data_IF_096490837373
#
_entry.id   IF_096490837373
#
_cell.length_a   1.000
_cell.length_b   1.000
_cell.length_c   1.000
_cell.angle_alpha   90.00
_cell.angle_beta   90.00
_cell.angle_gamma   90.00
#
_symmetry.space_group_name_H-M   'P 1'
#
loop_
_entity.id
_entity.type
_entity.pdbx_description
1 polymer ?
#
# COMPACT_ATOMS: atom_id res chain seq x y z
N UNK A 1 -22.61 1.00 14.43
CA UNK A 1 -21.51 1.30 14.09
C UNK A 1 -20.59 -0.15 14.39
N UNK A 2 -19.77 -1.12 13.98
CA UNK A 2 -18.72 -2.18 14.31
C UNK A 2 -18.05 -1.51 15.46
N UNK A 3 -18.01 -3.17 16.46
CA UNK A 3 -16.75 -2.83 17.07
C UNK A 3 -15.36 -2.29 16.70
N UNK A 4 -14.19 -1.63 17.15
CA UNK A 4 -13.12 -2.45 16.69
C UNK A 4 -12.15 -2.38 18.10
N UNK A 5 -12.59 -2.68 18.55
CA UNK A 5 -11.26 -3.01 19.97
C UNK A 5 -12.37 -4.41 20.17
N UNK A 6 -11.73 -5.27 20.49
CA UNK A 6 -11.90 -7.03 20.92
C UNK A 6 -10.96 -7.50 22.84
N UNK A 7 -11.50 -6.91 23.60
CA UNK A 7 -10.79 -7.41 24.58
C UNK A 7 -11.53 -8.93 25.06
N UNK A 8 -10.72 -9.28 26.36
CA UNK A 8 -11.45 -10.74 26.96
C UNK A 8 -13.05 -10.47 27.05
N UNK A 9 -12.95 -9.43 27.84
CA UNK A 9 -14.70 -9.31 28.82
C UNK A 9 -15.46 -8.19 27.46
N UNK A 10 -15.15 -8.03 26.56
CA UNK A 10 -16.24 -7.25 25.73
C UNK A 10 -15.39 -6.82 24.46
N UNK A 11 -16.62 -5.88 23.76
CA UNK A 11 -15.88 -5.14 22.58
C UNK A 11 -16.22 -3.94 22.82
N UNK A 12 -15.77 -2.59 22.35
CA UNK A 12 -16.05 -1.36 21.89
C UNK A 12 -15.52 -0.51 21.17
N UNK A 13 -16.17 0.65 20.51
CA UNK A 13 -15.69 1.34 19.72
C UNK A 13 -14.56 2.30 19.59
N UNK A 14 -13.21 2.33 19.68
CA UNK A 14 -12.09 3.35 20.04
C UNK A 14 -11.88 3.84 18.84
N UNK A 15 -11.94 2.64 17.27
CA UNK A 15 -11.11 3.50 16.43
C UNK A 15 -12.36 4.61 15.35
N UNK A 16 -11.79 5.73 15.33
CA UNK A 16 -12.62 6.81 13.96
C UNK A 16 -11.56 7.35 12.84
N UNK A 17 -12.01 6.87 11.48
CA UNK A 17 -11.66 8.13 10.61
C UNK A 17 -12.60 9.20 10.46
N UNK A 18 -12.56 10.34 10.74
CA UNK A 18 -12.87 11.56 10.65
C UNK A 18 -12.61 12.10 9.49
N UNK A 19 -13.34 13.57 8.37
CA UNK A 19 -12.38 13.88 7.69
C UNK A 19 -13.49 15.26 8.29
N UNK A 20 -13.06 16.80 8.01
CA UNK A 20 -12.99 17.44 7.51
C UNK A 20 -14.45 18.37 6.97
N UNK A 21 -15.62 18.73 7.03
CA UNK A 21 -16.52 18.95 6.86
C UNK A 21 -16.46 19.60 5.33
N UNK A 22 -15.55 20.60 5.13
CA UNK A 22 -15.11 20.62 3.34
C UNK A 22 -13.85 19.67 2.63
N UNK A 23 -14.34 18.35 3.29
CA UNK A 23 -13.42 17.36 2.83
C UNK A 23 -13.68 17.23 1.30
N UNK A 24 -13.10 17.51 0.50
CA UNK A 24 -13.63 16.91 -0.96
C UNK A 24 -13.82 15.76 -2.09
N UNK A 25 -13.52 14.96 -1.20
CA UNK A 25 -13.85 13.58 -1.25
C UNK A 25 -14.86 12.63 -0.41
N UNK A 26 -16.19 12.41 -0.30
CA UNK A 26 -16.71 11.88 0.78
C UNK A 26 -16.86 10.45 0.51
N UNK A 27 -16.94 9.99 1.83
CA UNK A 27 -16.19 8.50 2.14
C UNK A 27 -17.54 7.89 1.09
N UNK A 28 -16.68 6.92 0.27
CA UNK A 28 -17.96 5.90 -0.56
C UNK A 28 -18.60 4.88 0.15
N UNK A 29 -17.75 4.72 1.29
CA UNK A 29 -17.76 3.51 2.04
C UNK A 29 -16.98 3.05 3.65
N UNK A 30 -17.28 3.01 4.20
CA UNK A 30 -16.83 2.53 5.59
C UNK A 30 -16.86 0.75 6.01
N UNK A 31 -15.90 0.11 6.74
CA UNK A 31 -16.45 -1.24 6.93
C UNK A 31 -15.43 -1.13 7.72
N UNK A 32 -15.82 -2.46 8.80
CA UNK A 32 -14.24 -2.86 9.88
C UNK A 32 -14.34 -4.16 9.61
N UNK A 33 -13.14 -4.83 9.20
CA UNK A 33 -12.46 -5.63 8.59
C UNK A 33 -11.81 -6.24 10.26
N UNK A 34 -11.61 -7.63 10.32
CA UNK A 34 -10.69 -8.39 10.97
C UNK A 34 -9.27 -8.42 10.83
N UNK A 35 -8.25 -7.76 11.24
CA UNK A 35 -6.50 -7.91 10.54
C UNK A 35 -6.37 -9.45 10.31
N UNK A 36 -5.84 -10.02 9.26
CA UNK A 36 -5.57 -11.35 9.18
C UNK A 36 -4.74 -11.50 10.26
N UNK A 37 -4.60 -13.07 10.18
CA UNK A 37 -3.46 -13.14 11.10
C UNK A 37 -1.82 -13.12 10.30
N UNK A 38 -1.09 -13.06 11.12
CA UNK A 38 0.17 -13.12 11.06
C UNK A 38 0.53 -14.64 11.62
N UNK A 39 1.34 -15.49 11.22
CA UNK A 39 1.96 -16.92 11.65
C UNK A 39 0.77 -17.40 11.91
N UNK A 40 -0.45 -17.71 11.40
CA UNK A 40 -1.24 -18.00 12.51
C UNK A 40 -2.41 -17.54 13.90
N UNK A 41 -1.21 -16.39 14.25
CA UNK A 41 -1.87 -15.65 15.67
C UNK A 41 -2.50 -14.44 14.91
N UNK A 42 -3.37 -13.89 15.74
CA UNK A 42 -4.47 -12.61 16.31
C UNK A 42 -2.93 -11.93 16.41
N UNK A 43 -2.47 -10.69 16.30
CA UNK A 43 -1.51 -10.48 16.10
C UNK A 43 -1.92 -9.02 16.64
N UNK A 44 -3.60 -8.45 16.49
CA UNK A 44 -4.14 -7.29 17.75
C UNK A 44 -5.21 -7.62 17.67
N UNK A 45 -6.09 -7.17 19.28
CA UNK A 45 -7.03 -6.82 19.94
C UNK A 45 -8.21 -6.03 18.65
N UNK A 46 -7.26 -5.16 18.08
CA UNK A 46 -7.95 -4.20 16.93
C UNK A 46 -8.41 -5.05 15.60
N UNK A 47 -9.38 -4.38 15.05
CA UNK A 47 -9.93 -4.52 14.01
C UNK A 47 -9.74 -3.19 12.60
N UNK A 48 -9.18 -3.14 11.88
CA UNK A 48 -9.00 -2.56 10.53
C UNK A 48 -10.57 -1.83 10.29
N UNK A 49 -10.13 -0.56 9.99
CA UNK A 49 -11.74 0.72 10.16
C UNK A 49 -10.60 0.45 8.91
N UNK A 50 -11.29 0.16 7.67
CA UNK A 50 -11.00 0.69 5.68
C UNK A 50 -12.41 1.56 5.79
N UNK A 51 -11.77 2.79 5.18
CA UNK A 51 -12.39 3.83 4.23
C UNK A 51 -11.93 3.88 3.07
N UNK A 52 -12.94 4.15 1.94
CA UNK A 52 -12.83 4.32 0.53
C UNK A 52 -13.28 5.83 0.26
N UNK A 53 -12.31 6.75 -0.04
CA UNK A 53 -12.69 8.24 -0.61
C UNK A 53 -12.77 7.82 -2.02
N UNK A 54 -13.97 8.92 -3.03
CA UNK A 54 -13.93 8.98 -4.33
C UNK A 54 -13.49 10.37 -4.30
N UNK A 55 -12.36 9.93 -5.45
CA UNK A 55 -11.31 11.29 -5.64
C UNK A 55 -11.63 11.30 -7.30
N UNK A 56 -12.57 10.78 -8.21
CA UNK A 56 -12.71 11.05 -8.99
C UNK A 56 -13.13 12.26 -9.57
N UNK A 57 -13.87 12.84 -9.19
CA UNK A 57 -13.82 14.89 -9.40
C UNK A 57 -13.06 15.27 -8.94
N UNK A 58 -11.71 14.80 -8.45
CA UNK A 58 -10.74 15.80 -7.64
C UNK A 58 -9.33 15.09 -8.43
N UNK A 59 -9.20 15.06 -9.68
CA UNK A 59 -7.90 15.16 -10.18
C UNK A 59 -7.67 16.62 -10.02
N UNK A 60 -6.09 16.93 -9.51
CA UNK A 60 -5.87 18.16 -9.79
C UNK A 60 -5.61 18.42 -10.72
N UNK A 61 -6.03 18.56 -11.65
CA UNK A 61 -5.35 18.75 -13.07
C UNK A 61 -4.59 20.59 -13.01
N UNK A 62 -3.15 19.51 -12.18
CA UNK A 62 -2.03 20.54 -12.27
C UNK A 62 -1.50 21.01 -13.39
N UNK A 63 -2.13 22.30 -13.93
CA UNK A 63 -1.86 23.13 -14.84
C UNK A 63 -0.66 23.05 -15.43
N UNK A 64 -0.86 22.21 -17.14
CA UNK A 64 0.21 21.23 -17.97
C UNK A 64 1.72 22.51 -17.92
N UNK A 65 1.35 23.43 -18.08
CA UNK A 65 2.58 24.41 -17.95
C UNK A 65 3.45 24.41 -15.78
N UNK A 66 2.60 23.76 -15.36
CA UNK A 66 3.50 23.91 -13.73
C UNK A 66 3.99 22.28 -13.66
N UNK A 67 3.68 21.23 -14.13
CA UNK A 67 4.02 19.86 -14.71
C UNK A 67 5.30 19.92 -15.57
N UNK A 68 5.46 20.91 -16.64
CA UNK A 68 6.44 21.00 -17.61
C UNK A 68 7.79 22.35 -16.90
N UNK A 69 7.29 22.84 -15.85
CA UNK A 69 8.03 23.81 -15.03
C UNK A 69 9.01 23.15 -14.21
N UNK A 70 8.34 22.19 -12.94
CA UNK A 70 9.17 21.62 -12.66
C UNK A 70 9.27 20.11 -12.63
N UNK A 71 9.22 19.97 -13.84
CA UNK A 71 9.68 18.43 -14.66
C UNK A 71 9.19 16.99 -13.02
N UNK A 72 7.88 17.29 -12.73
CA UNK A 72 7.35 16.87 -11.59
C UNK A 72 6.79 15.45 -12.25
N UNK A 73 7.51 14.43 -12.96
CA UNK A 73 6.86 13.15 -13.31
C UNK A 73 6.28 12.43 -12.04
N UNK A 74 4.70 11.67 -12.41
CA UNK A 74 4.34 10.79 -11.36
C UNK A 74 4.29 9.37 -12.09
N UNK A 75 4.90 8.56 -11.34
CA UNK A 75 4.30 6.60 -11.76
C UNK A 75 3.22 6.59 -11.49
N UNK A 76 1.82 6.36 -12.45
CA UNK A 76 0.49 6.01 -12.33
C UNK A 76 0.67 4.53 -12.33
N UNK A 77 0.26 3.27 -11.72
CA UNK A 77 0.34 1.48 -12.01
C UNK A 77 -1.08 1.68 -11.99
N UNK A 78 -1.31 1.21 -13.11
CA UNK A 78 -2.99 0.60 -13.77
C UNK A 78 -3.13 -0.27 -13.72
N UNK A 79 -3.51 -1.34 -12.62
CA UNK A 79 -3.98 -2.26 -12.64
C UNK A 79 -5.39 -3.52 -13.42
N UNK A 80 -5.86 -1.79 -13.76
CA UNK A 80 -7.22 -3.01 -13.89
C UNK A 80 -7.20 -3.35 -15.33
N UNK A 81 -6.32 -3.08 -16.20
CA UNK A 81 -6.03 -3.62 -17.48
C UNK A 81 -4.85 -4.17 -18.19
N UNK A 82 -4.39 -4.69 -16.76
CA UNK A 82 -3.33 -5.39 -16.88
C UNK A 82 -3.40 -7.05 -17.13
N UNK A 83 -2.77 -7.51 -18.51
CA UNK A 83 -3.15 -8.92 -18.87
C UNK A 83 -1.97 -9.71 -17.58
N UNK A 84 -2.51 -10.92 -17.38
CA UNK A 84 -1.33 -12.10 -16.43
C UNK A 84 -0.18 -11.96 -16.69
N UNK A 85 -0.28 -12.30 -18.38
CA UNK A 85 1.52 -12.38 -18.34
C UNK A 85 2.44 -10.62 -17.83
N UNK A 86 1.95 -9.86 -18.27
CA UNK A 86 2.75 -8.12 -17.54
C UNK A 86 2.62 -8.08 -15.72
N UNK A 87 1.84 -8.95 -15.43
CA UNK A 87 1.78 -8.89 -14.21
C UNK A 87 2.49 -9.95 -13.32
N UNK A 88 2.29 -11.50 -13.63
CA UNK A 88 3.24 -12.47 -14.10
C UNK A 88 4.58 -11.87 -13.75
N UNK A 89 5.27 -11.07 -15.14
CA UNK A 89 6.74 -10.50 -15.22
C UNK A 89 7.04 -9.49 -13.99
N UNK A 90 6.00 -8.47 -13.81
CA UNK A 90 6.48 -7.46 -12.72
C UNK A 90 6.36 -8.32 -11.87
N UNK A 91 5.42 -9.01 -11.04
CA UNK A 91 5.16 -9.66 -9.59
C UNK A 91 6.57 -10.71 -9.39
N UNK A 92 7.09 -11.09 -10.58
CA UNK A 92 8.37 -12.18 -10.57
C UNK A 92 9.67 -11.04 -10.06
N UNK A 93 9.79 -10.31 -10.32
CA UNK A 93 10.77 -8.92 -10.57
C UNK A 93 10.54 -8.21 -9.51
N UNK A 94 9.56 -7.96 -9.33
CA UNK A 94 9.63 -7.08 -7.64
C UNK A 94 9.73 -8.08 -6.77
N UNK A 95 9.37 -9.38 -6.68
CA UNK A 95 9.64 -10.25 -5.39
C UNK A 95 11.08 -10.67 -5.70
N UNK A 96 11.85 -11.03 -6.65
CA UNK A 96 13.29 -11.07 -7.14
C UNK A 96 13.71 -10.03 -6.22
N UNK A 97 13.56 -8.60 -5.98
CA UNK A 97 14.27 -7.33 -5.73
C UNK A 97 14.00 -7.61 -4.06
N UNK A 98 13.21 -7.75 -3.66
CA UNK A 98 12.64 -7.91 -2.49
C UNK A 98 13.72 -9.08 -1.70
N UNK A 99 13.49 -10.39 -2.34
CA UNK A 99 14.20 -11.10 -1.80
C UNK A 99 16.42 -10.88 -1.40
N UNK A 100 16.62 -10.61 -2.71
CA UNK A 100 18.06 -9.76 -2.35
C UNK A 100 17.85 -8.58 -1.65
N UNK A 101 17.02 -7.49 -1.35
CA UNK A 101 17.17 -6.41 -0.61
C UNK A 101 17.20 -6.97 0.92
N UNK A 102 16.11 -8.08 1.24
CA UNK A 102 16.32 -9.05 2.82
C UNK A 102 17.64 -9.40 2.80
N UNK A 103 17.90 -10.55 2.17
CA UNK A 103 19.29 -11.17 2.27
C UNK A 103 20.33 -10.47 2.11
N UNK A 104 20.44 -8.96 1.88
CA UNK A 104 21.44 -8.00 1.84
C UNK A 104 21.80 -7.46 2.90
N UNK A 105 20.16 -7.10 3.30
CA UNK A 105 20.05 -5.72 4.64
C UNK A 105 19.60 -6.76 5.98
N UNK A 106 19.42 -8.02 6.04
CA UNK A 106 18.83 -8.70 6.77
C UNK A 106 19.17 -10.51 6.99
N UNK A 107 20.80 -10.69 6.60
CA UNK A 107 20.84 -12.02 6.16
C UNK A 107 20.54 -12.65 7.52
N UNK A 108 20.48 -12.22 8.80
CA UNK A 108 20.27 -13.28 10.11
C UNK A 108 19.05 -13.40 10.34
N UNK A 109 17.75 -13.10 9.13
CA UNK A 109 16.51 -13.54 8.95
C UNK A 109 16.07 -14.45 8.57
N UNK A 110 15.47 -15.47 8.93
CA UNK A 110 15.42 -16.73 8.06
C UNK A 110 13.70 -16.78 7.35
N UNK A 111 13.16 -15.60 7.80
CA UNK A 111 11.75 -16.22 7.23
C UNK A 111 11.05 -14.70 7.06
N UNK A 112 10.07 -14.43 6.41
CA UNK A 112 9.17 -12.92 6.19
C UNK A 112 8.43 -12.59 7.25
N UNK A 113 8.18 -13.91 7.99
CA UNK A 113 7.16 -13.99 9.16
C UNK A 113 7.75 -13.33 10.45
N UNK A 114 9.39 -13.07 10.15
CA UNK A 114 9.98 -12.72 11.37
C UNK A 114 10.60 -11.34 11.85
N UNK A 115 9.60 -10.79 10.18
CA UNK A 115 9.74 -8.89 10.40
C UNK A 115 8.84 -8.47 10.87
N UNK A 116 9.30 -7.04 11.90
CA UNK A 116 8.40 -6.23 11.70
C UNK A 116 7.55 -5.36 10.58
N UNK A 117 6.28 -5.90 10.64
CA UNK A 117 5.52 -5.12 9.40
C UNK A 117 5.86 -3.70 8.38
N UNK A 118 6.73 -2.54 9.47
CA UNK A 118 7.21 -1.50 9.11
C UNK A 118 8.42 -1.67 7.98
N UNK A 119 8.82 -2.83 8.40
CA UNK A 119 10.04 -3.03 7.68
C UNK A 119 9.68 -3.89 6.04
N UNK A 120 9.21 -4.49 6.50
CA UNK A 120 8.42 -5.40 5.43
C UNK A 120 7.83 -4.65 4.35
N UNK A 121 7.15 -3.64 5.04
CA UNK A 121 6.43 -2.49 4.24
C UNK A 121 7.43 -1.43 3.63
N UNK A 122 8.38 -1.33 4.24
CA UNK A 122 9.29 -0.46 3.44
C UNK A 122 10.10 -1.12 2.43
N UNK A 123 10.65 -2.59 2.84
CA UNK A 123 11.40 -3.11 1.99
C UNK A 123 10.77 -3.51 0.82
N UNK A 124 9.65 -3.67 0.57
CA UNK A 124 8.49 -3.81 -0.58
C UNK A 124 8.38 -2.62 -1.25
N UNK A 125 8.13 -1.40 -1.12
CA UNK A 125 7.71 -0.23 -1.45
C UNK A 125 9.34 -0.03 -2.09
N UNK A 126 10.40 -0.29 -2.02
CA UNK A 126 11.60 0.28 -2.29
C UNK A 126 11.77 -0.80 -3.38
N UNK A 127 11.23 -2.01 -3.33
CA UNK A 127 11.63 -3.07 -4.98
C UNK A 127 10.49 -2.75 -5.98
N UNK A 128 9.30 -2.18 -5.48
CA UNK A 128 7.89 -1.64 -6.40
C UNK A 128 8.85 -0.37 -7.00
N UNK A 129 9.30 0.50 -6.45
CA UNK A 129 9.90 1.81 -6.92
C UNK A 129 11.31 1.35 -7.52
N UNK A 130 12.26 0.34 -7.14
CA UNK A 130 13.47 0.14 -8.19
C UNK A 130 13.23 -0.25 -9.42
N UNK A 131 11.74 -1.49 -9.55
CA UNK A 131 11.55 -1.78 -10.82
C UNK A 131 11.21 -0.58 -12.06
N UNK A 132 10.04 0.39 -11.34
CA UNK A 132 10.23 1.83 -12.07
C UNK A 132 11.21 2.26 -12.52
N UNK A 133 12.04 2.76 -11.76
CA UNK A 133 13.27 3.05 -12.29
C UNK A 133 14.39 2.15 -13.52
N UNK A 134 13.87 1.08 -13.57
CA UNK A 134 14.72 0.03 -14.35
C UNK A 134 13.70 0.15 -15.71
N UNK A 135 12.16 0.01 -15.62
CA UNK A 135 11.32 0.34 -17.00
C UNK A 135 12.00 1.58 -17.58
N UNK A 136 12.06 3.09 -16.69
CA UNK A 136 12.31 4.11 -17.32
C UNK A 136 14.32 4.29 -18.17
N UNK A 137 14.88 3.10 -17.70
CA UNK A 137 16.09 3.12 -18.22
C UNK A 137 16.12 2.54 -19.65
N UNK A 138 15.42 0.73 -19.76
CA UNK A 138 14.95 0.59 -20.75
C UNK A 138 14.52 1.27 -22.11
N UNK A 139 13.83 2.18 -21.83
CA UNK A 139 12.86 3.05 -22.57
C UNK A 139 13.38 4.65 -23.33
N UNK A 140 15.02 4.51 -22.71
CA UNK A 140 16.17 5.84 -22.91
C UNK A 140 17.23 4.89 -23.84
N UNK A 141 17.80 3.64 -23.40
CA UNK A 141 18.91 3.16 -24.27
C UNK A 141 18.54 2.62 -25.58
#
# INVERSE_FOLDING_TARGET
PSSTFYHQNGSSRLDYIWSSPGFPAPGLFSHVETCPKLNDNQFTDHRVLITAFNFSSYFATLAKARLKQKSEQRTIFLYKNLKDDVWDAFSNEVNSRLELYLATHHPSISSLSAFPLDKLWHALKRSILAYDAYCYQQILG
#
